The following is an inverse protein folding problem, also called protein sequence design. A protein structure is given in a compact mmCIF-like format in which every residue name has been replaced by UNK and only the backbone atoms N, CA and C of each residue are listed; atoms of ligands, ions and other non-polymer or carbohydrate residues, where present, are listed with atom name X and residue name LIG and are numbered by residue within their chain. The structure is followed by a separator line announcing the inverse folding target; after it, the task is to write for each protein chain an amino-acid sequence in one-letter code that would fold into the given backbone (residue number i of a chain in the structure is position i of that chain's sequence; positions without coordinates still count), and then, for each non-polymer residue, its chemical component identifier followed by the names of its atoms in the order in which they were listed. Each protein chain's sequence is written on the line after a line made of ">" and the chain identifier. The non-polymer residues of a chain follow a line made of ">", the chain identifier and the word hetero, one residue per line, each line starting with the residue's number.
data_IF_723596485869
#
_entry.id   IF_723596485869
#
_cell.length_a   1.000
_cell.length_b   1.000
_cell.length_c   1.000
_cell.angle_alpha   90.00
_cell.angle_beta   90.00
_cell.angle_gamma   90.00
#
_symmetry.space_group_name_H-M   'P 1'
#
loop_
_entity.id
_entity.type
_entity.pdbx_description
1 polymer ?
#
# COMPACT_ATOMS: atom_id res chain seq x y z
N UNK A 1 18.97 -38.90 -13.46
CA UNK A 1 19.39 -37.99 -12.94
C UNK A 1 20.24 -37.01 -14.15
N UNK A 2 19.66 -35.93 -15.25
CA UNK A 2 20.49 -35.59 -16.26
C UNK A 2 20.84 -34.27 -15.96
N UNK A 3 22.30 -34.03 -15.86
CA UNK A 3 22.86 -32.79 -15.32
C UNK A 3 22.55 -31.55 -15.97
N UNK A 4 22.00 -31.61 -17.10
CA UNK A 4 21.99 -30.86 -18.26
C UNK A 4 20.69 -29.98 -18.14
N UNK A 5 19.70 -30.59 -17.19
CA UNK A 5 18.27 -29.94 -16.98
C UNK A 5 18.70 -29.01 -16.52
N UNK A 6 19.55 -28.97 -15.13
CA UNK A 6 19.71 -27.82 -14.09
C UNK A 6 20.36 -26.87 -14.58
N UNK A 7 21.25 -26.86 -15.87
CA UNK A 7 21.79 -25.69 -16.18
C UNK A 7 21.13 -24.78 -17.11
N UNK A 8 20.21 -25.06 -18.12
CA UNK A 8 19.44 -24.92 -19.17
C UNK A 8 18.42 -24.15 -17.99
N UNK A 9 17.80 -24.27 -16.65
CA UNK A 9 16.97 -23.39 -16.38
C UNK A 9 17.41 -22.13 -15.79
N UNK A 10 19.00 -22.10 -15.22
CA UNK A 10 19.33 -21.37 -14.31
C UNK A 10 20.09 -20.33 -15.86
N UNK A 11 20.43 -20.72 -17.07
CA UNK A 11 20.53 -20.05 -18.15
C UNK A 11 19.44 -19.03 -18.65
N UNK A 12 17.96 -19.43 -18.66
CA UNK A 12 16.62 -19.10 -18.76
C UNK A 12 16.40 -18.20 -17.60
N UNK A 13 16.76 -18.36 -16.62
CA UNK A 13 16.53 -16.81 -15.87
C UNK A 13 17.61 -15.95 -15.65
N UNK A 14 18.97 -16.28 -16.24
CA UNK A 14 19.39 -15.08 -16.39
C UNK A 14 19.63 -14.37 -17.95
N UNK A 15 18.85 -15.28 -19.03
CA UNK A 15 18.17 -14.11 -20.44
C UNK A 15 17.30 -13.59 -20.31
N UNK A 16 16.22 -14.02 -18.90
CA UNK A 16 15.45 -13.34 -19.25
C UNK A 16 15.16 -11.85 -19.26
N UNK A 17 14.76 -11.53 -20.13
CA UNK A 17 14.29 -9.63 -20.61
C UNK A 17 13.83 -9.39 -19.47
N UNK A 18 14.57 -8.12 -18.62
CA UNK A 18 14.37 -7.19 -17.37
C UNK A 18 13.13 -7.28 -17.44
N UNK A 19 11.89 -7.29 -18.23
CA UNK A 19 10.57 -6.60 -18.54
C UNK A 19 9.54 -7.72 -17.69
N UNK A 20 10.40 -8.79 -17.76
CA UNK A 20 9.32 -10.42 -17.10
C UNK A 20 10.20 -10.65 -16.05
N UNK A 21 11.02 -10.01 -15.02
CA UNK A 21 11.23 -10.07 -13.48
C UNK A 21 10.33 -9.60 -12.73
N UNK A 22 9.73 -10.32 -12.10
CA UNK A 22 8.54 -9.87 -10.97
C UNK A 22 9.02 -8.35 -10.26
N UNK A 23 8.88 -7.68 -9.94
CA UNK A 23 9.09 -6.24 -9.48
C UNK A 23 9.79 -6.25 -8.33
N UNK A 24 10.73 -6.05 -8.28
CA UNK A 24 11.84 -5.94 -6.78
C UNK A 24 11.61 -4.90 -6.16
N UNK A 25 11.38 -5.17 -4.62
CA UNK A 25 11.22 -3.97 -3.95
C UNK A 25 9.61 -3.53 -3.14
N UNK A 26 9.36 -2.78 -2.10
CA UNK A 26 8.43 -2.46 -1.32
C UNK A 26 7.44 -1.64 -2.48
N UNK A 27 5.90 -2.33 -2.21
CA UNK A 27 5.01 -1.60 -3.03
C UNK A 27 5.09 0.32 -2.40
N UNK A 28 4.36 1.01 -2.87
CA UNK A 28 4.71 3.09 -2.56
C UNK A 28 3.32 3.00 -2.75
N UNK A 29 2.78 3.82 -1.66
CA UNK A 29 1.63 4.73 -2.37
C UNK A 29 2.44 6.27 -2.41
N UNK A 30 1.64 6.96 -3.52
CA UNK A 30 2.13 8.04 -4.06
C UNK A 30 1.00 8.88 -4.56
N UNK A 31 1.00 10.13 -4.42
CA UNK A 31 -0.11 10.95 -4.18
C UNK A 31 0.38 11.99 -5.37
N UNK A 32 -0.11 11.62 -6.76
CA UNK A 32 0.38 11.87 -7.72
C UNK A 32 -0.32 13.27 -7.86
N UNK A 33 -1.41 13.77 -7.86
CA UNK A 33 -2.06 15.31 -7.41
C UNK A 33 -0.77 16.31 -6.72
N UNK A 34 -0.49 16.00 -5.63
CA UNK A 34 0.54 16.55 -4.59
C UNK A 34 1.98 16.34 -5.21
N UNK A 35 2.15 15.07 -5.59
CA UNK A 35 3.84 14.73 -5.43
C UNK A 35 4.41 14.56 -4.20
N UNK A 36 3.50 14.11 -3.79
CA UNK A 36 4.06 13.68 -2.58
C UNK A 36 3.75 12.01 -1.94
N UNK A 37 4.38 11.51 -0.94
CA UNK A 37 4.81 9.67 -0.83
C UNK A 37 3.92 9.84 0.66
N UNK A 38 3.21 8.94 0.66
CA UNK A 38 2.14 8.47 1.83
C UNK A 38 2.79 7.01 2.43
N UNK A 39 3.17 6.49 1.52
CA UNK A 39 4.05 5.04 2.03
C UNK A 39 5.06 4.89 1.41
N UNK A 40 6.32 4.55 1.95
CA UNK A 40 7.65 3.85 0.81
C UNK A 40 7.67 2.24 1.27
N UNK A 41 7.30 1.50 1.95
CA UNK A 41 6.76 0.25 2.65
C UNK A 41 5.78 -0.10 2.74
N UNK A 42 5.09 -0.47 1.43
CA UNK A 42 3.32 -0.34 1.78
C UNK A 42 2.97 -2.45 1.69
N UNK A 43 2.51 -2.90 2.90
CA UNK A 43 2.29 -4.00 2.67
C UNK A 43 0.48 -4.52 1.54
N UNK A 44 0.37 -5.15 1.04
CA UNK A 44 -0.80 -5.46 1.06
C UNK A 44 -1.28 -6.84 1.33
N UNK A 45 -2.99 -6.70 1.51
CA UNK A 45 -3.80 -7.29 2.66
C UNK A 45 -4.66 -7.67 1.51
N UNK A 46 -4.58 -8.49 0.63
CA UNK A 46 -5.54 -9.08 -0.53
C UNK A 46 -6.17 -10.26 -0.21
N UNK A 47 -5.96 -11.41 0.78
CA UNK A 47 -7.02 -12.07 1.37
C UNK A 47 -7.62 -12.47 2.26
N UNK A 48 -9.09 -13.04 2.60
CA UNK A 48 -9.96 -12.53 3.14
C UNK A 48 -9.16 -13.24 4.73
N UNK A 49 -8.31 -13.79 4.92
CA UNK A 49 -7.40 -13.59 6.08
C UNK A 49 -6.51 -12.81 6.41
N UNK A 50 -5.84 -12.19 5.48
CA UNK A 50 -4.85 -10.65 5.62
C UNK A 50 -5.74 -9.77 5.95
N UNK A 51 -6.95 -9.71 5.28
CA UNK A 51 -7.66 -8.76 5.61
C UNK A 51 -8.67 -8.79 7.08
N UNK A 52 -8.95 -9.48 7.16
CA UNK A 52 -9.44 -10.06 8.74
C UNK A 52 -8.60 -9.33 10.29
N UNK A 53 -7.12 -10.06 9.62
CA UNK A 53 -5.74 -9.44 10.59
C UNK A 53 -6.08 -7.85 10.33
N UNK A 54 -5.60 -7.07 9.15
CA UNK A 54 -5.17 -6.37 9.23
C UNK A 54 -4.16 -5.80 10.08
N UNK A 55 -3.83 -4.73 10.49
CA UNK A 55 -3.24 -4.28 11.80
C UNK A 55 -2.86 -4.94 13.22
N UNK A 56 -3.98 -5.75 13.30
CA UNK A 56 -4.46 -6.61 14.84
C UNK A 56 -2.96 -7.02 15.46
N UNK A 57 -2.90 -6.76 16.71
CA UNK A 57 -2.07 -7.01 17.21
C UNK A 57 -0.12 -6.52 17.52
N UNK A 58 -0.16 -5.67 16.35
CA UNK A 58 0.78 -4.26 16.11
C UNK A 58 1.26 -3.52 16.90
N UNK A 59 2.21 -3.25 17.59
CA UNK A 59 2.31 -2.28 18.20
C UNK A 59 2.55 -0.29 17.55
N UNK A 60 2.76 -0.86 16.97
CA UNK A 60 2.35 0.68 16.00
C UNK A 60 2.80 0.63 13.99
N UNK A 61 2.13 1.69 13.65
CA UNK A 61 3.11 1.27 12.75
C UNK A 61 4.70 2.64 12.34
N UNK A 62 5.76 2.24 11.51
CA UNK A 62 6.63 3.30 11.91
C UNK A 62 6.07 4.29 10.88
N UNK A 63 6.68 5.58 10.63
CA UNK A 63 6.81 6.68 9.22
C UNK A 63 7.11 5.41 7.77
N UNK A 64 6.50 6.17 7.02
CA UNK A 64 6.58 5.47 5.42
C UNK A 64 6.00 3.60 5.42
N UNK A 65 5.91 3.22 6.52
CA UNK A 65 4.66 2.13 6.56
C UNK A 65 3.75 1.83 6.13
N UNK A 66 2.88 1.17 5.59
CA UNK A 66 1.48 1.78 6.18
C UNK A 66 0.85 -0.10 5.65
N UNK A 67 -0.97 -0.51 5.41
CA UNK A 67 -1.25 -1.09 4.80
C UNK A 67 -2.19 -1.18 3.96
N UNK A 68 -2.21 -1.88 2.67
CA UNK A 68 -3.13 -1.86 1.96
C UNK A 68 -3.97 -3.31 2.03
N UNK A 69 -5.67 -2.40 2.17
CA UNK A 69 -6.37 -3.49 2.14
C UNK A 69 -7.56 -3.42 1.01
N UNK A 70 -7.20 -4.80 -0.14
CA UNK A 70 -8.42 -4.77 -1.02
C UNK A 70 -9.05 -6.16 -1.42
N UNK A 71 -9.83 -6.24 -1.97
CA UNK A 71 -11.50 -5.23 -1.48
C UNK A 71 -11.60 -4.43 -0.13
N UNK A 72 -11.83 -3.66 0.26
CA UNK A 72 -12.40 -3.36 1.40
C UNK A 72 -13.20 -2.00 1.10
N UNK A 73 -14.24 -1.96 2.14
CA UNK A 73 -15.23 -0.69 2.04
C UNK A 73 -15.53 -0.19 3.35
N UNK A 74 -15.23 -0.95 4.43
CA UNK A 74 -15.27 -0.75 5.92
C UNK A 74 -14.26 -0.85 6.41
N UNK A 75 -13.89 -0.28 7.64
CA UNK A 75 -12.55 -0.39 9.13
C UNK A 75 -12.83 -0.71 10.22
N UNK A 76 -12.47 -1.41 10.98
CA UNK A 76 -12.61 -1.42 12.49
C UNK A 76 -11.46 -1.15 13.14
N UNK A 77 -11.39 -0.59 14.23
CA UNK A 77 -10.12 -0.26 15.00
C UNK A 77 -10.04 -1.12 16.48
N UNK A 78 -11.09 -2.23 16.96
CA UNK A 78 -11.12 -2.84 17.72
C UNK A 78 -10.28 -3.38 17.79
N UNK A 79 -9.58 -3.08 19.32
CA UNK A 79 -8.29 -4.20 19.62
C UNK A 79 -6.93 -3.66 19.63
N UNK A 80 -7.15 -2.61 18.42
CA UNK A 80 -5.77 -1.67 18.34
C UNK A 80 -5.52 -1.05 19.40
N UNK A 81 -4.40 -0.97 19.52
CA UNK A 81 -3.43 -0.14 20.44
C UNK A 81 -3.36 1.45 19.87
N UNK A 82 -3.33 1.60 19.25
CA UNK A 82 -2.45 2.90 18.31
C UNK A 82 -3.22 3.72 17.40
N UNK A 83 -3.67 4.95 16.93
CA UNK A 83 -4.05 5.72 16.08
C UNK A 83 -3.94 5.39 14.61
N UNK A 84 -4.85 5.70 13.59
CA UNK A 84 -4.24 5.43 12.12
C UNK A 84 -5.01 6.06 11.33
N UNK A 85 -4.37 7.05 10.44
CA UNK A 85 -4.60 7.31 9.26
C UNK A 85 -5.55 6.51 8.47
N UNK A 86 -6.78 6.77 7.64
CA UNK A 86 -7.64 6.43 6.70
C UNK A 86 -7.64 6.62 5.32
N UNK A 87 -7.23 5.91 4.41
CA UNK A 87 -7.76 6.49 2.79
C UNK A 87 -8.27 5.55 2.22
N UNK A 88 -9.40 6.41 1.77
CA UNK A 88 -10.60 5.35 0.80
C UNK A 88 -10.16 5.73 -0.44
N UNK A 89 -10.46 4.56 -0.88
CA UNK A 89 -9.44 5.08 -2.72
C UNK A 89 -10.98 4.04 -3.17
N UNK A 90 -11.39 4.69 -4.52
CA UNK A 90 -11.99 3.64 -5.63
C UNK A 90 -11.03 2.64 -6.44
N UNK A 91 -11.56 1.94 -7.16
CA UNK A 91 -10.85 1.21 -8.39
C UNK A 91 -9.91 1.98 -8.95
N UNK A 92 -10.12 3.26 -9.17
CA UNK A 92 -8.98 4.14 -9.91
C UNK A 92 -8.02 4.90 -8.94
N UNK A 93 -7.88 4.42 -7.75
CA UNK A 93 -6.90 5.21 -6.74
C UNK A 93 -7.65 6.53 -6.46
N UNK A 94 -8.74 7.27 -7.00
CA UNK A 94 -9.00 8.20 -6.08
C UNK A 94 -9.50 8.40 -5.08
N UNK A 95 -8.63 9.29 -4.28
CA UNK A 95 -9.08 9.38 -2.91
C UNK A 95 -10.49 9.93 -2.90
N UNK A 96 -11.60 9.15 -2.12
CA UNK A 96 -13.61 9.38 -1.85
C UNK A 96 -13.44 9.50 -0.34
N UNK A 97 -12.73 8.98 0.64
CA UNK A 97 -12.79 9.53 1.99
C UNK A 97 -11.80 9.68 2.99
N UNK A 98 -11.56 10.46 3.80
CA UNK A 98 -9.91 10.37 4.76
C UNK A 98 -10.99 10.49 6.19
N UNK A 99 -10.05 9.91 7.22
CA UNK A 99 -10.61 9.93 8.14
C UNK A 99 -9.05 10.08 9.01
N UNK A 100 -8.70 11.05 9.64
CA UNK A 100 -7.52 11.43 10.62
C UNK A 100 -7.80 11.00 12.07
N UNK A 101 -6.18 10.03 12.62
CA UNK A 101 -6.00 9.89 13.95
C UNK A 101 -7.45 9.13 14.44
N UNK A 102 -7.39 8.27 13.69
CA UNK A 102 -8.59 7.23 14.31
C UNK A 102 -8.38 6.02 15.09
N UNK A 103 -8.62 6.40 16.87
CA UNK A 103 -7.73 5.39 17.87
C UNK A 103 -8.68 4.60 18.02
N UNK A 104 -8.25 3.33 18.72
CA UNK A 104 -9.35 2.41 19.06
C UNK A 104 -10.17 2.04 19.00
N UNK A 105 -11.20 0.81 18.95
CA UNK A 105 -12.26 0.81 19.09
C UNK A 105 -13.48 1.81 18.56
N UNK A 106 -12.86 2.04 16.92
CA UNK A 106 -13.91 2.90 16.13
C UNK A 106 -13.92 1.89 14.96
N UNK A 107 -15.35 2.40 14.28
CA UNK A 107 -15.55 1.81 12.92
C UNK A 107 -15.81 3.52 12.00
N UNK A 108 -14.87 2.89 10.54
CA UNK A 108 -15.36 3.60 9.37
C UNK A 108 -15.97 2.50 8.26
N UNK A 109 -16.79 3.82 7.59
CA UNK A 109 -16.95 2.79 6.12
C UNK A 109 -16.73 4.59 4.81
N UNK A 110 -16.31 3.48 4.06
CA UNK A 110 -17.23 4.10 2.96
C UNK A 110 -17.56 3.28 1.52
N UNK A 111 -18.76 3.18 1.46
CA UNK A 111 -19.54 2.58 0.17
C UNK A 111 -18.91 2.77 -1.29
N UNK A 112 -18.76 4.13 -1.77
CA UNK A 112 -17.64 4.94 -2.47
C UNK A 112 -16.28 3.84 -3.11
N UNK A 113 -15.38 3.03 -1.71
CA UNK A 113 -14.49 2.80 -1.79
C UNK A 113 -14.58 1.31 -2.53
N UNK A 114 -12.80 1.21 -3.15
CA UNK A 114 -12.50 -0.53 -3.46
C UNK A 114 -12.24 -0.96 -2.43
N UNK A 115 -10.90 0.41 -2.03
CA UNK A 115 -9.99 -0.40 -1.36
C UNK A 115 -9.24 0.83 -0.28
N UNK A 116 -8.68 0.07 1.14
CA UNK A 116 -8.35 1.69 2.29
C UNK A 116 -6.56 1.44 2.48
N UNK A 117 -6.31 2.78 2.42
CA UNK A 117 -5.09 2.34 3.09
C UNK A 117 -4.68 2.49 4.69
N UNK A 118 -4.54 1.99 5.39
CA UNK A 118 -3.99 2.04 7.05
C UNK A 118 -2.79 2.68 6.92
N UNK A 119 -2.67 3.85 7.57
CA UNK A 119 -1.50 4.52 7.79
C UNK A 119 -1.21 5.33 8.70
N UNK A 120 0.44 5.64 9.41
CA UNK A 120 0.65 6.09 10.54
C UNK A 120 0.21 7.46 11.02
N UNK A 121 -0.77 8.11 12.10
CA UNK A 121 -1.37 8.56 12.79
C UNK A 121 -0.06 10.08 12.07
N UNK A 122 -1.05 11.57 11.33
CA UNK A 122 -0.11 12.15 10.72
C UNK A 122 0.05 12.25 9.24
N UNK A 123 0.11 10.78 8.73
CA UNK A 123 0.56 10.76 7.20
C UNK A 123 -0.73 11.58 6.22
N UNK A 124 -1.79 11.71 6.51
CA UNK A 124 -2.77 12.65 6.04
C UNK A 124 -2.64 14.04 5.47
N UNK A 125 -1.37 14.35 7.14
CA UNK A 125 -1.95 15.89 7.09
C UNK A 125 -0.48 15.98 6.01
N UNK A 126 0.78 15.46 6.29
CA UNK A 126 1.95 15.56 6.16
C UNK A 126 1.82 15.50 4.66
N UNK A 127 0.99 14.48 3.49
CA UNK A 127 1.38 14.00 2.56
C UNK A 127 0.18 15.37 2.02
N UNK A 128 -0.53 16.28 2.91
CA UNK A 128 -1.50 17.38 1.96
C UNK A 128 -1.91 16.49 1.02
N UNK A 129 -2.26 15.30 1.84
CA UNK A 129 -4.22 14.50 0.93
C UNK A 129 -5.26 15.13 1.09
N UNK A 130 -6.07 14.94 -0.15
CA UNK A 130 -7.39 15.43 0.00
C UNK A 130 -8.43 14.74 -0.92
N UNK A 131 -9.59 14.56 -0.23
CA UNK A 131 -11.04 14.12 -1.28
C UNK A 131 -10.45 14.25 -2.58
N UNK A 132 -10.59 13.59 -3.61
CA UNK A 132 -10.12 13.69 -5.01
C UNK A 132 -9.26 13.56 -5.76
N UNK A 133 -7.80 13.28 -4.39
CA UNK A 133 -6.71 13.17 -5.46
C UNK A 133 -6.28 12.10 -5.94
N UNK A 134 -5.52 11.62 -6.78
CA UNK A 134 -4.83 10.80 -7.17
C UNK A 134 -3.68 10.36 -6.73
N UNK A 135 -3.68 8.46 -6.16
CA UNK A 135 -2.53 7.96 -5.91
C UNK A 135 -2.42 7.07 -6.99
N UNK A 136 -1.16 6.70 -6.86
CA UNK A 136 -0.38 5.42 -7.22
C UNK A 136 -0.01 4.77 -6.80
N UNK A 137 -0.16 3.29 -6.65
CA UNK A 137 0.31 1.95 -5.72
C UNK A 137 0.73 1.11 -6.37
N UNK A 138 1.82 0.99 -6.11
CA UNK A 138 2.80 0.14 -7.03
C UNK A 138 4.43 0.01 -6.26
N UNK A 139 4.68 -0.90 -7.05
CA UNK A 139 6.62 -1.13 -6.79
C UNK A 139 7.30 -0.28 -7.52
N UNK A 140 8.41 0.44 -6.95
CA UNK A 140 9.44 1.35 -7.03
C UNK A 140 10.23 0.99 -8.36
N UNK A 141 10.13 1.77 -9.65
CA UNK A 141 10.61 1.09 -10.42
C UNK A 141 11.73 2.11 -10.65
N UNK A 142 12.52 1.69 -11.47
CA UNK A 142 13.64 2.83 -12.29
C UNK A 142 13.63 4.07 -12.60
N UNK A 143 12.15 4.17 -13.35
CA UNK A 143 11.25 5.54 -13.90
C UNK A 143 10.89 5.84 -12.67
N UNK A 144 10.21 5.19 -11.37
CA UNK A 144 9.31 6.51 -10.36
C UNK A 144 10.78 7.59 -9.63
N UNK A 145 12.35 6.52 -9.72
CA UNK A 145 13.21 6.99 -8.91
C UNK A 145 13.44 8.13 -9.48
N UNK A 146 13.85 8.32 -10.78
CA UNK A 146 14.27 9.68 -11.17
C UNK A 146 13.18 10.91 -11.06
N UNK A 147 12.12 10.51 -11.14
CA UNK A 147 10.65 11.73 -11.04
C UNK A 147 10.81 11.91 -9.42
N UNK A 148 11.30 11.36 -8.41
CA UNK A 148 11.46 11.61 -6.91
C UNK A 148 12.81 12.60 -6.52
N UNK A 149 13.38 12.77 -7.37
CA UNK A 149 14.87 13.29 -7.50
C UNK A 149 14.78 15.00 -8.09
N UNK A 150 13.99 15.46 -9.02
CA UNK A 150 13.86 16.28 -9.57
C UNK A 150 12.90 17.26 -8.95
#
# INVERSE_FOLDING_TARGET
>A
MNPLQGIAKSVREFLAPRSQMAPEGPRRAINRTRGTVLASRLELAGTGKSRRKGLLGREGLLPGEGLWIVPCESVHTFFMRFAIDLVYLDRKHTVRKLKTAVGPWRMSACFAAHSVLELPAGTIRASQTEPGDELEIGFETAENREAAVS
#
